data_IF_666328134669
#
_entry.id   IF_666328134669
#
_cell.length_a   1.000
_cell.length_b   1.000
_cell.length_c   1.000
_cell.angle_alpha   90.00
_cell.angle_beta   90.00
_cell.angle_gamma   90.00
#
_symmetry.space_group_name_H-M   'P 1'
#
loop_
_entity.id
_entity.type
_entity.pdbx_description
1 polymer ?
#
# COMPACT_ATOMS: atom_id res chain seq x y z
N UNK A 1 -4.45 17.90 10.14
CA UNK A 1 -3.12 18.19 10.58
C UNK A 1 -2.63 16.88 9.56
N UNK A 2 -1.79 17.37 7.95
CA UNK A 2 -1.24 16.20 7.38
C UNK A 2 -0.13 15.49 8.12
N UNK A 3 -0.67 14.29 8.54
CA UNK A 3 0.38 13.15 8.64
C UNK A 3 1.27 12.46 7.82
N UNK A 4 1.40 12.58 6.21
CA UNK A 4 1.68 11.90 5.29
C UNK A 4 2.15 13.13 4.47
N UNK A 5 3.43 13.19 4.02
CA UNK A 5 3.84 13.78 2.83
C UNK A 5 3.79 12.97 1.70
N UNK A 6 3.16 13.96 0.50
CA UNK A 6 3.53 12.86 -0.87
C UNK A 6 4.22 13.00 -2.32
N UNK A 7 5.08 12.13 -2.10
CA UNK A 7 5.66 12.37 -3.22
C UNK A 7 5.30 12.09 -4.80
N UNK A 8 5.58 12.70 -5.41
CA UNK A 8 5.07 12.27 -7.12
C UNK A 8 6.46 12.28 -7.76
N UNK A 9 6.10 10.77 -8.36
CA UNK A 9 6.95 10.29 -9.37
C UNK A 9 6.31 9.62 -10.61
N UNK A 10 6.94 9.19 -11.50
CA UNK A 10 6.36 8.86 -12.97
C UNK A 10 7.22 7.37 -13.23
N UNK A 11 7.28 6.16 -12.70
CA UNK A 11 8.14 4.75 -13.25
C UNK A 11 7.35 4.29 -14.36
N UNK A 12 7.89 4.24 -15.16
CA UNK A 12 7.59 3.14 -15.70
C UNK A 12 8.51 1.63 -16.17
N UNK A 13 8.05 0.31 -16.78
CA UNK A 13 8.66 -0.46 -16.60
C UNK A 13 10.14 -0.43 -17.24
N UNK A 14 10.37 0.49 -18.24
CA UNK A 14 11.10 0.95 -18.69
C UNK A 14 12.58 1.84 -18.58
N UNK A 15 11.86 2.79 -17.52
CA UNK A 15 12.25 4.28 -17.00
C UNK A 15 11.87 4.18 -15.30
N UNK A 16 12.95 3.04 -14.48
CA UNK A 16 12.31 3.18 -13.41
C UNK A 16 12.36 4.39 -12.69
N UNK A 17 12.15 4.30 -11.52
CA UNK A 17 12.51 5.85 -10.54
C UNK A 17 13.30 5.16 -9.49
N UNK A 18 14.50 6.33 -10.05
CA UNK A 18 15.73 5.84 -8.31
C UNK A 18 15.29 5.46 -7.54
N UNK A 19 14.47 6.94 -6.94
CA UNK A 19 13.67 7.31 -5.44
C UNK A 19 13.01 6.16 -5.23
N UNK A 20 12.28 5.33 -5.71
CA UNK A 20 11.45 4.63 -5.60
C UNK A 20 12.27 3.36 -5.82
N UNK A 21 13.59 3.07 -6.63
CA UNK A 21 13.72 1.93 -6.61
C UNK A 21 14.80 1.79 -5.05
N UNK A 22 15.21 2.85 -4.45
CA UNK A 22 15.99 2.87 -3.22
C UNK A 22 14.93 2.69 -2.59
N UNK A 23 13.59 2.67 -2.61
CA UNK A 23 13.15 2.81 -0.80
C UNK A 23 11.84 1.37 -1.08
N UNK A 24 11.77 1.26 -2.55
CA UNK A 24 11.19 -0.80 -2.83
C UNK A 24 11.91 -1.06 -3.74
N UNK A 25 12.76 -2.05 -3.80
CA UNK A 25 13.78 -2.42 -4.57
C UNK A 25 12.84 -2.78 -6.13
N UNK A 26 11.70 -3.49 -5.77
CA UNK A 26 10.73 -4.02 -6.83
C UNK A 26 10.26 -2.82 -7.78
N UNK A 27 10.45 -1.61 -7.76
CA UNK A 27 10.32 -0.49 -8.18
C UNK A 27 8.84 -0.06 -8.74
N UNK A 28 8.03 -0.57 -8.05
CA UNK A 28 6.53 -0.61 -8.18
C UNK A 28 6.39 0.78 -6.90
N UNK A 29 5.17 1.58 -7.44
CA UNK A 29 4.24 2.34 -6.40
C UNK A 29 2.99 1.64 -6.07
N UNK A 30 2.25 2.31 -4.83
CA UNK A 30 3.04 3.09 -3.78
C UNK A 30 4.33 2.65 -3.27
N UNK A 31 4.97 3.44 -2.33
CA UNK A 31 5.74 2.80 -1.13
C UNK A 31 6.07 3.91 0.02
N UNK A 32 5.88 3.57 0.86
CA UNK A 32 5.43 4.00 1.87
C UNK A 32 6.68 4.34 2.91
N UNK A 33 7.39 5.56 2.84
CA UNK A 33 8.45 5.64 4.20
C UNK A 33 7.98 6.20 5.70
N UNK A 34 8.15 5.16 6.58
CA UNK A 34 7.89 5.44 7.97
C UNK A 34 9.31 6.84 8.47
N UNK A 35 9.01 7.04 9.65
CA UNK A 35 9.87 8.51 10.50
C UNK A 35 10.80 7.73 11.12
N UNK A 36 10.92 6.43 11.01
CA UNK A 36 12.11 5.52 11.59
C UNK A 36 12.51 5.09 10.66
N UNK A 37 12.43 5.74 8.92
CA UNK A 37 13.31 5.04 7.77
C UNK A 37 12.74 3.99 7.19
N UNK A 38 12.32 3.30 7.99
CA UNK A 38 11.77 1.67 7.29
C UNK A 38 10.25 1.94 6.32
N UNK A 39 10.67 1.29 5.07
CA UNK A 39 9.61 1.49 4.03
C UNK A 39 8.42 0.21 3.80
N UNK A 40 7.53 0.34 3.80
CA UNK A 40 6.35 -0.43 3.51
C UNK A 40 6.10 -0.36 2.11
N UNK A 41 5.56 -1.70 1.82
CA UNK A 41 5.19 -1.70 0.48
C UNK A 41 4.61 -3.65 0.01
N UNK A 42 3.38 -4.08 -0.49
CA UNK A 42 2.78 -3.26 -1.73
C UNK A 42 1.45 -2.32 -0.96
N UNK A 43 0.54 -1.73 -2.40
CA UNK A 43 -0.71 -1.58 -1.66
C UNK A 43 -1.14 -1.61 -0.49
N UNK A 44 -1.57 -3.14 -0.19
CA UNK A 44 -2.31 -4.04 0.54
C UNK A 44 -1.74 -4.01 2.11
N UNK A 45 -0.11 -4.13 2.43
CA UNK A 45 0.74 -3.75 3.81
C UNK A 45 0.33 -2.51 3.84
N UNK A 46 0.54 -1.13 2.98
CA UNK A 46 0.45 0.06 3.47
C UNK A 46 -1.38 0.42 3.81
N UNK A 47 -2.23 -0.40 3.50
CA UNK A 47 -3.67 0.11 3.77
C UNK A 47 -3.97 -0.74 4.89
N UNK A 48 -3.20 -1.84 5.36
CA UNK A 48 -3.69 -2.34 6.78
C UNK A 48 -2.57 -1.70 7.73
N UNK A 49 -1.54 -0.68 7.89
CA UNK A 49 -0.82 -0.26 8.16
C UNK A 49 -1.55 1.28 8.65
N UNK A 50 -2.31 1.61 7.61
CA UNK A 50 -2.79 3.05 7.73
C UNK A 50 -4.45 2.56 8.77
N UNK A 51 -5.15 1.72 8.20
CA UNK A 51 -6.28 1.24 9.28
C UNK A 51 -5.76 0.59 10.61
N UNK A 52 -4.99 0.68 10.76
CA UNK A 52 -3.86 0.36 12.40
C UNK A 52 -3.97 1.77 12.95
N UNK A 53 -3.49 3.15 12.09
CA UNK A 53 -3.34 4.04 12.76
C UNK A 53 -4.65 5.22 12.91
N UNK A 54 -5.67 4.79 12.77
CA UNK A 54 -6.62 5.41 13.48
C UNK A 54 -7.32 4.97 14.70
N UNK A 55 -8.19 5.65 15.57
CA UNK A 55 -9.42 5.17 16.24
C UNK A 55 -10.48 4.87 15.82
N UNK A 56 -10.90 5.13 14.96
CA UNK A 56 -12.52 4.71 14.21
C UNK A 56 -12.48 3.07 14.04
N UNK A 57 -13.86 2.84 13.38
CA UNK A 57 -14.14 1.68 12.72
C UNK A 57 -13.07 1.13 12.01
N UNK A 58 -12.62 -0.03 11.87
CA UNK A 58 -11.73 -0.39 11.00
C UNK A 58 -12.33 -0.75 9.60
N UNK A 59 -11.36 -0.97 8.86
CA UNK A 59 -12.16 -1.00 6.90
C UNK A 59 -11.93 -2.03 6.74
N UNK A 60 -10.59 -2.82 7.61
CA UNK A 60 -10.56 -4.17 7.26
C UNK A 60 -10.66 -5.19 8.61
N UNK A 61 -11.61 -5.69 8.55
CA UNK A 61 -12.37 -6.86 9.66
C UNK A 61 -10.88 -7.04 10.44
N UNK A 62 -10.60 -7.19 11.66
CA UNK A 62 -9.78 -7.57 12.63
C UNK A 62 -9.49 -8.97 12.57
N UNK A 63 -10.32 -9.57 12.64
CA UNK A 63 -10.76 -11.23 12.88
C UNK A 63 -12.06 -12.02 12.17
N UNK A 64 -12.26 -13.09 12.43
CA UNK A 64 -13.27 -13.73 12.18
C UNK A 64 -13.62 -14.20 10.17
N UNK A 65 -14.39 -14.75 9.97
CA UNK A 65 -15.19 -14.79 8.82
C UNK A 65 -14.90 -13.88 7.79
N UNK A 66 -15.83 -12.82 8.41
CA UNK A 66 -15.76 -11.15 7.54
C UNK A 66 -14.54 -10.59 7.10
N UNK A 67 -13.08 -11.02 8.26
CA UNK A 67 -11.90 -10.68 7.46
C UNK A 67 -11.21 -11.31 5.97
N UNK A 68 -11.76 -12.69 6.15
CA UNK A 68 -11.35 -13.09 4.92
C UNK A 68 -11.94 -12.88 3.52
N UNK A 69 -13.90 -12.78 4.00
CA UNK A 69 -14.48 -12.35 3.06
C UNK A 69 -14.33 -11.26 2.14
N UNK A 70 -13.77 -10.07 2.94
CA UNK A 70 -13.12 -8.86 3.02
C UNK A 70 -11.62 -8.71 1.79
N UNK A 71 -10.95 -9.53 2.71
CA UNK A 71 -9.84 -9.64 1.93
C UNK A 71 -9.42 -10.24 0.34
N UNK A 72 -10.89 -11.54 0.40
CA UNK A 72 -10.89 -11.85 -0.87
C UNK A 72 -11.55 -11.16 -1.93
N UNK A 73 -12.21 -10.20 -1.49
CA UNK A 73 -12.85 -9.17 -2.29
C UNK A 73 -12.14 -7.98 -2.80
N UNK A 74 -10.84 -7.88 -1.91
CA UNK A 74 -9.61 -6.76 -2.22
C UNK A 74 -8.67 -7.38 -3.37
N UNK A 75 -8.74 -8.77 -3.16
CA UNK A 75 -7.75 -9.78 -3.85
C UNK A 75 -8.92 -9.68 -5.32
N UNK A 76 -9.51 -9.90 -5.15
CA UNK A 76 -10.69 -9.76 -6.58
C UNK A 76 -10.51 -8.47 -7.61
N UNK A 77 -10.35 -7.49 -6.47
CA UNK A 77 -10.21 -6.19 -7.51
C UNK A 77 -8.79 -6.03 -7.81
N UNK A 78 -7.68 -5.95 -6.59
CA UNK A 78 -6.27 -6.36 -7.47
C UNK A 78 -6.26 -7.11 -8.92
N UNK A 79 -6.60 -8.51 -8.87
CA UNK A 79 -6.61 -9.29 -10.24
C UNK A 79 -6.90 -8.56 -11.48
N UNK A 80 -8.08 -7.81 -10.80
CA UNK A 80 -8.55 -6.79 -12.30
C UNK A 80 -7.73 -5.83 -12.97
N UNK A 81 -6.71 -5.30 -11.74
CA UNK A 81 -6.06 -4.38 -11.68
C UNK A 81 -4.73 -4.84 -12.40
N UNK A 82 -4.19 -5.68 -12.06
CA UNK A 82 -2.75 -6.63 -13.13
C UNK A 82 -3.36 -6.87 -14.20
N UNK A 83 -4.46 -7.55 -14.29
CA UNK A 83 -5.14 -7.92 -15.79
C UNK A 83 -5.40 -6.49 -17.13
N UNK A 84 -5.35 -5.62 -16.32
CA UNK A 84 -5.47 -4.19 -17.50
C UNK A 84 -4.49 -3.52 -18.02
#
# INVERSE_FOLDING_TARGET
QDRVALHGCMPTPVNPDAQVVQDNPVGKIPALRLADGSVLHDSRVILDYFDHQHVGNPLIPRDGSARWRRLTLASMADGILDAA
#
